data_IF_151899624784
#
_entry.id   IF_151899624784
#
_cell.length_a   1.000
_cell.length_b   1.000
_cell.length_c   1.000
_cell.angle_alpha   90.00
_cell.angle_beta   90.00
_cell.angle_gamma   90.00
#
_symmetry.space_group_name_H-M   'P 1'
#
loop_
_entity.id
_entity.type
_entity.pdbx_description
1 polymer ?
#
# COMPACT_ATOMS: atom_id res chain seq x y z
N UNK A 1 2.09 18.42 -5.88
CA UNK A 1 1.36 17.81 -4.72
C UNK A 1 1.69 16.34 -4.77
N UNK A 2 1.11 15.18 -3.69
CA UNK A 2 1.27 14.29 -3.90
C UNK A 2 -0.14 13.35 -3.98
N UNK A 3 -0.29 12.35 -4.87
CA UNK A 3 -1.60 11.84 -4.45
C UNK A 3 -1.63 9.94 -4.61
N UNK A 4 -2.18 9.36 -4.50
CA UNK A 4 -1.86 7.89 -4.27
C UNK A 4 -2.82 7.31 -5.91
N UNK A 5 -1.74 6.61 -6.24
CA UNK A 5 -1.63 6.05 -7.58
C UNK A 5 -2.00 4.54 -7.26
N UNK A 6 -3.34 3.49 -7.56
CA UNK A 6 -3.46 2.33 -7.19
C UNK A 6 -2.59 1.87 -8.48
N UNK A 7 -1.87 0.60 -8.19
CA UNK A 7 -0.90 -0.17 -8.76
C UNK A 7 -1.79 -1.80 -9.09
N UNK A 8 -2.18 -2.32 -8.28
CA UNK A 8 -3.35 -3.15 -8.13
C UNK A 8 -4.82 -3.45 -7.49
N UNK A 9 -5.65 -4.00 -7.62
CA UNK A 9 -6.81 -3.84 -7.12
C UNK A 9 -8.06 -2.57 -7.06
N UNK A 10 -8.68 -2.19 -6.78
CA UNK A 10 -9.01 -0.79 -6.43
C UNK A 10 -9.33 0.31 -5.85
N UNK A 11 -9.84 1.54 -5.66
CA UNK A 11 -9.81 2.47 -4.88
C UNK A 11 -10.58 1.81 -3.74
N UNK A 12 -11.62 1.44 -4.01
CA UNK A 12 -12.56 0.64 -2.95
C UNK A 12 -11.75 0.08 -1.87
N UNK A 13 -10.33 -0.68 -1.96
CA UNK A 13 -9.98 -1.78 -0.96
C UNK A 13 -8.64 -0.84 -0.42
N UNK A 14 -8.85 0.18 -0.14
CA UNK A 14 -8.06 1.53 0.50
C UNK A 14 -8.84 2.34 1.01
N UNK A 15 -10.45 2.45 1.35
CA UNK A 15 -10.97 3.12 1.97
C UNK A 15 -11.23 2.92 3.36
N UNK A 16 -10.79 3.29 4.32
CA UNK A 16 -10.23 3.51 5.19
C UNK A 16 -8.70 2.92 6.22
N UNK A 17 -8.16 2.64 5.17
CA UNK A 17 -6.59 1.84 5.05
C UNK A 17 -5.97 4.06 5.92
N UNK A 18 -4.97 3.25 6.59
CA UNK A 18 -4.28 3.99 7.08
C UNK A 18 -3.50 4.84 6.13
N UNK A 19 -2.92 5.89 6.22
CA UNK A 19 -2.73 7.39 5.37
C UNK A 19 -1.04 6.53 4.80
N UNK A 20 -0.21 5.74 5.27
CA UNK A 20 0.66 5.12 5.28
C UNK A 20 0.41 4.20 4.51
N UNK A 21 -0.24 2.99 4.51
CA UNK A 21 -0.62 1.96 3.94
C UNK A 21 -0.18 2.03 2.26
N UNK A 22 0.48 1.08 1.85
CA UNK A 22 1.05 1.34 0.62
C UNK A 22 0.08 -0.51 -0.06
N UNK A 23 0.25 -1.33 0.91
CA UNK A 23 -0.68 -2.89 0.42
C UNK A 23 -1.63 -3.06 1.41
N UNK A 24 -2.75 -3.39 0.92
CA UNK A 24 -3.26 -4.65 1.59
C UNK A 24 -3.31 -5.57 1.56
N UNK A 25 -2.53 -6.53 2.52
CA UNK A 25 -2.87 -8.04 2.31
C UNK A 25 -3.90 -8.53 3.10
N UNK A 26 -3.91 -10.12 3.02
CA UNK A 26 -4.73 -10.93 3.94
C UNK A 26 -3.76 -12.31 4.55
N UNK A 27 -3.44 -12.22 5.68
CA UNK A 27 -2.94 -13.09 6.19
C UNK A 27 -3.07 -14.77 6.42
N UNK A 28 -2.40 -15.70 5.50
CA UNK A 28 -3.17 -16.95 5.10
C UNK A 28 -2.93 -17.93 6.50
N UNK A 29 -4.00 -18.57 6.41
CA UNK A 29 -5.15 -19.23 7.91
C UNK A 29 -5.66 -18.59 8.75
N UNK A 30 -5.36 -17.02 8.94
CA UNK A 30 -6.15 -16.69 9.83
C UNK A 30 -7.45 -15.80 9.06
N UNK A 31 -6.75 -15.28 7.50
CA UNK A 31 -8.04 -14.65 6.88
C UNK A 31 -7.83 -13.09 7.00
N UNK A 32 -6.76 -12.92 8.18
CA UNK A 32 -6.79 -11.25 8.91
C UNK A 32 -6.27 -10.55 8.03
N UNK A 33 -6.85 -8.88 7.28
CA UNK A 33 -6.10 -8.16 7.00
C UNK A 33 -5.68 -7.41 7.81
N UNK A 34 -3.80 -7.03 6.78
CA UNK A 34 -3.14 -6.44 7.10
C UNK A 34 -2.45 -5.15 6.13
N UNK A 35 -2.50 -4.16 6.91
CA UNK A 35 -1.89 -3.11 6.02
C UNK A 35 -0.19 -3.33 5.90
N UNK A 36 0.67 -2.69 4.85
CA UNK A 36 2.01 -3.04 4.34
C UNK A 36 2.47 -1.31 4.66
N UNK A 37 3.58 -0.74 5.27
CA UNK A 37 3.69 0.38 4.94
C UNK A 37 4.55 0.70 4.04
N UNK A 38 5.55 -0.54 2.95
CA UNK A 38 6.00 0.08 2.15
C UNK A 38 7.81 -0.70 2.62
N UNK A 39 7.91 -0.67 4.03
CA UNK A 39 9.25 -1.41 4.05
C UNK A 39 9.59 -2.15 4.85
N UNK A 40 8.63 -2.99 5.95
CA UNK A 40 8.99 -4.27 6.66
C UNK A 40 8.07 -4.40 7.59
N UNK A 41 6.97 -3.71 7.67
CA UNK A 41 5.71 -3.73 8.59
C UNK A 41 4.45 -3.95 8.49
N UNK A 42 4.30 -5.17 8.77
CA UNK A 42 2.53 -5.54 8.49
C UNK A 42 1.85 -5.55 9.80
N UNK A 43 1.29 -4.40 9.92
CA UNK A 43 0.08 -3.81 11.13
C UNK A 43 -1.49 -4.23 10.86
N UNK A 44 -2.21 -4.43 11.22
CA UNK A 44 -3.53 -4.46 11.51
C UNK A 44 -4.10 -2.51 11.49
N UNK A 45 -5.67 -2.41 10.94
CA UNK A 45 -5.41 -0.82 11.27
C UNK A 45 -5.52 -0.23 12.49
N UNK A 46 -5.64 -1.00 13.74
CA UNK A 46 -6.22 -0.81 14.83
C UNK A 46 -4.77 -0.62 15.58
N UNK A 47 -3.87 -1.40 15.23
CA UNK A 47 -2.29 -1.44 16.05
C UNK A 47 -2.62 -2.10 17.16
N UNK A 48 -3.46 -3.18 17.39
CA UNK A 48 -3.64 -3.87 18.37
C UNK A 48 -2.92 -5.02 18.41
N UNK A 49 -2.22 -5.65 17.15
CA UNK A 49 -1.40 -6.48 17.11
C UNK A 49 0.27 -6.10 16.73
N UNK A 50 1.12 -6.56 17.18
CA UNK A 50 2.56 -6.32 17.36
C UNK A 50 2.69 -6.79 15.75
N UNK A 51 4.07 -5.78 14.83
CA UNK A 51 3.82 -5.71 13.33
C UNK A 51 5.06 -6.86 13.35
N UNK A 52 4.50 -7.47 12.17
CA UNK A 52 5.43 -8.05 11.50
C UNK A 52 6.47 -8.13 10.89
N UNK A 53 7.63 -8.44 10.71
CA UNK A 53 8.57 -7.89 10.00
C UNK A 53 8.47 -8.69 8.23
N UNK A 54 9.46 -8.18 7.42
CA UNK A 54 9.66 -8.73 5.79
C UNK A 54 9.50 -10.51 6.43
N UNK A 55 9.86 -11.30 6.97
CA UNK A 55 9.84 -12.78 6.59
C UNK A 55 8.66 -13.10 6.33
N UNK A 56 7.55 -12.44 6.55
CA UNK A 56 6.29 -12.82 6.63
C UNK A 56 5.05 -12.08 5.18
N UNK A 57 6.73 -12.10 4.29
CA UNK A 57 5.74 -11.94 2.64
C UNK A 57 5.21 -13.21 2.74
N UNK A 58 5.81 -14.11 3.05
CA UNK A 58 5.45 -15.96 2.53
C UNK A 58 4.08 -15.97 3.45
N UNK A 59 3.56 -15.50 4.35
CA UNK A 59 2.56 -15.68 5.08
C UNK A 59 1.24 -15.07 4.77
N UNK A 60 1.45 -14.10 3.57
CA UNK A 60 0.31 -13.10 3.46
C UNK A 60 0.31 -13.19 1.52
N UNK A 61 -1.19 -13.23 1.42
CA UNK A 61 -0.93 -12.76 0.13
C UNK A 61 -1.50 -11.59 -0.05
N UNK A 62 -1.17 -10.66 -1.18
CA UNK A 62 -1.40 -9.22 -1.52
C UNK A 62 -2.56 -8.84 -2.58
N UNK A 63 -3.63 -8.27 -1.80
CA UNK A 63 -4.76 -8.16 -2.02
C UNK A 63 -5.17 -6.73 -3.63
N UNK A 64 -4.71 -5.57 -2.77
CA UNK A 64 -4.34 -4.42 -3.34
C UNK A 64 -2.78 -3.78 -3.04
N UNK A 65 -1.94 -2.81 -4.05
CA UNK A 65 -1.46 -2.43 -4.28
C UNK A 65 -1.29 -0.62 -4.40
N UNK A 66 -0.73 0.35 -3.60
CA UNK A 66 -0.82 2.01 -4.22
C UNK A 66 -0.02 2.00 -3.88
N UNK A 67 0.86 3.47 -4.37
CA UNK A 67 2.03 4.22 -4.36
C UNK A 67 1.48 5.33 -4.16
N UNK A 68 2.56 6.42 -3.48
CA UNK A 68 2.34 7.68 -3.03
C UNK A 68 3.41 7.81 -4.73
N UNK A 69 2.42 8.86 -5.34
CA UNK A 69 3.51 9.68 -6.95
C UNK A 69 2.80 10.79 -6.85
N UNK A 70 4.17 11.66 -7.25
CA UNK A 70 3.84 13.14 -7.74
C UNK A 70 2.69 13.79 -8.30
N UNK A 71 1.99 14.50 -7.89
CA UNK A 71 1.02 14.82 -8.98
C UNK A 71 1.84 15.75 -9.78
N UNK A 72 1.92 15.24 -11.44
CA UNK A 72 2.55 15.35 -12.42
C UNK A 72 2.16 17.50 -12.08
N UNK A 73 2.55 18.30 -11.74
CA UNK A 73 2.72 19.63 -12.73
C UNK A 73 3.47 19.32 -13.80
N UNK A 74 2.57 19.52 -15.18
CA UNK A 74 2.95 19.42 -16.34
C UNK A 74 4.75 19.85 -16.79
N UNK A 75 5.33 18.44 -16.68
CA UNK A 75 6.99 18.90 -16.83
C UNK A 75 7.04 19.87 -17.84
N UNK A 76 7.64 20.74 -18.32
CA UNK A 76 7.69 21.40 -20.27
C UNK A 76 7.57 20.46 -20.97
N UNK A 77 6.89 20.49 -22.18
CA UNK A 77 7.23 19.91 -23.33
C UNK A 77 8.60 20.78 -23.98
N UNK A 78 9.54 19.64 -23.23
CA UNK A 78 10.75 20.57 -24.43
C UNK A 78 10.60 20.23 -25.71
N UNK A 79 10.53 21.00 -26.18
CA UNK A 79 10.23 20.97 -27.70
C UNK A 79 11.91 20.24 -28.45
N UNK A 80 11.96 19.33 -29.01
CA UNK A 80 13.05 19.05 -29.76
C UNK A 80 13.01 20.12 -31.01
N UNK A 81 14.19 20.98 -30.56
CA UNK A 81 14.58 21.80 -32.12
C UNK A 81 15.43 20.93 -33.05
#
# INVERSE_FOLDING_TARGET
>A
MMHWTILSGSVSDFIGAPHWAKRLCVQRGTGQKLWWDGMQKYQDKEKLLDAYTSDFDECVDILAERRLAPTKEASPKWKQQ
#
